data_IF_262769657182
#
_entry.id   IF_262769657182
#
_cell.length_a   1.000
_cell.length_b   1.000
_cell.length_c   1.000
_cell.angle_alpha   90.00
_cell.angle_beta   90.00
_cell.angle_gamma   90.00
#
_symmetry.space_group_name_H-M   'P 1'
#
loop_
_entity.id
_entity.type
_entity.pdbx_description
1 polymer ?
#
# COMPACT_ATOMS: atom_id res chain seq x y z
N UNK A 1 -6.52 -33.06 20.48
CA UNK A 1 -7.17 -31.80 20.71
C UNK A 1 -8.65 -31.57 19.87
N UNK A 2 -9.73 -31.72 20.87
CA UNK A 2 -10.90 -31.60 20.06
C UNK A 2 -11.09 -30.36 19.96
N UNK A 3 -11.87 -30.13 18.68
CA UNK A 3 -12.62 -28.89 18.33
C UNK A 3 -13.67 -28.60 18.10
N UNK A 4 -14.71 -27.82 19.06
CA UNK A 4 -15.83 -27.70 19.05
C UNK A 4 -15.89 -26.67 18.13
N UNK A 5 -17.12 -26.89 17.14
CA UNK A 5 -17.77 -26.08 16.10
C UNK A 5 -19.14 -25.81 16.49
N UNK A 6 -18.97 -24.62 16.80
CA UNK A 6 -20.64 -23.53 17.04
C UNK A 6 -21.00 -23.03 15.66
N UNK A 7 -21.81 -23.54 15.38
CA UNK A 7 -22.81 -22.90 14.02
C UNK A 7 -23.96 -21.96 14.96
N UNK A 8 -23.23 -20.72 14.78
CA UNK A 8 -24.70 -19.65 15.50
C UNK A 8 -25.18 -19.45 14.16
N UNK A 9 -27.03 -19.56 14.02
CA UNK A 9 -28.08 -18.77 13.24
C UNK A 9 -27.97 -17.45 13.57
N UNK A 10 -27.14 -16.35 12.83
CA UNK A 10 -27.13 -14.61 13.72
C UNK A 10 -28.47 -14.29 12.74
N UNK A 11 -30.19 -15.26 12.68
CA UNK A 11 -31.01 -14.69 12.80
C UNK A 11 -31.72 -15.35 13.85
N UNK A 12 -31.48 -15.63 14.72
CA UNK A 12 -31.62 -16.27 16.05
C UNK A 12 -31.30 -15.31 17.36
N UNK A 13 -30.89 -13.92 17.11
CA UNK A 13 -30.59 -12.78 17.87
C UNK A 13 -32.24 -11.50 17.22
N UNK A 14 -32.87 -11.54 18.64
CA UNK A 14 -33.88 -10.92 18.46
C UNK A 14 -33.31 -9.53 18.44
N UNK A 15 -32.91 -8.31 17.47
CA UNK A 15 -32.64 -7.41 17.92
C UNK A 15 -33.84 -6.25 17.84
N UNK A 16 -34.09 -6.19 19.05
CA UNK A 16 -34.89 -4.57 19.39
C UNK A 16 -35.38 -3.80 18.51
N UNK A 17 -36.50 -3.69 17.76
CA UNK A 17 -36.66 -2.50 17.35
C UNK A 17 -36.21 -1.29 17.87
N UNK A 18 -35.40 -0.70 17.60
CA UNK A 18 -34.44 0.60 17.55
C UNK A 18 -35.14 1.38 16.48
N UNK A 19 -35.74 2.36 17.48
CA UNK A 19 -35.97 4.12 16.67
C UNK A 19 -34.53 4.67 16.55
N UNK A 20 -34.54 4.90 15.08
CA UNK A 20 -33.13 5.42 13.98
C UNK A 20 -33.31 6.85 15.10
N UNK A 21 -32.35 7.52 15.73
CA UNK A 21 -32.20 8.79 15.85
C UNK A 21 -32.22 9.53 14.78
N UNK A 22 -33.18 11.25 14.47
CA UNK A 22 -32.71 11.86 13.89
C UNK A 22 -31.26 11.78 13.06
N UNK A 23 -31.06 11.58 11.85
CA UNK A 23 -30.18 11.61 10.93
C UNK A 23 -29.79 12.93 10.22
N UNK A 24 -28.74 13.71 10.05
CA UNK A 24 -28.35 14.81 8.92
C UNK A 24 -27.39 14.28 7.93
N UNK A 25 -27.46 14.74 6.97
CA UNK A 25 -27.14 14.21 5.85
C UNK A 25 -25.82 15.40 5.87
N UNK A 26 -24.42 14.58 5.90
CA UNK A 26 -23.37 15.89 5.84
C UNK A 26 -22.39 15.26 4.68
N UNK A 27 -22.33 16.68 3.46
CA UNK A 27 -21.36 16.29 2.28
C UNK A 27 -20.21 16.74 2.81
N UNK A 28 -19.33 15.79 2.70
CA UNK A 28 -18.10 15.66 2.94
C UNK A 28 -17.52 15.93 1.43
N UNK A 29 -16.67 17.04 1.01
CA UNK A 29 -15.86 17.44 -0.19
C UNK A 29 -14.50 17.52 0.54
N UNK A 30 -13.24 16.62 -0.31
CA UNK A 30 -11.67 17.17 -0.03
C UNK A 30 -11.64 17.49 -1.02
N UNK A 31 -10.84 18.85 -1.26
CA UNK A 31 -10.51 19.30 -2.27
C UNK A 31 -9.24 18.46 -2.85
N UNK A 32 -9.37 17.49 -3.54
CA UNK A 32 -7.92 16.59 -3.76
C UNK A 32 -7.22 17.45 -5.27
N UNK A 33 -5.88 17.98 -5.15
CA UNK A 33 -5.22 18.20 -6.30
C UNK A 33 -5.07 17.14 -6.89
N UNK A 34 -5.56 17.45 -8.21
CA UNK A 34 -5.41 16.08 -9.33
C UNK A 34 -3.82 16.53 -10.09
N UNK A 35 -3.23 15.62 -9.95
CA UNK A 35 -1.57 15.27 -10.44
C UNK A 35 -1.98 15.04 -11.87
N UNK A 36 -1.58 15.63 -12.86
CA UNK A 36 -1.32 15.42 -14.47
C UNK A 36 -0.07 15.05 -14.63
N UNK A 37 0.30 14.16 -15.28
CA UNK A 37 2.04 13.63 -15.77
C UNK A 37 2.81 12.90 -14.39
N UNK A 38 2.14 11.86 -13.53
CA UNK A 38 2.40 10.95 -12.52
C UNK A 38 3.99 10.77 -13.03
N UNK A 39 4.48 10.36 -13.99
CA UNK A 39 5.76 10.10 -14.27
C UNK A 39 6.62 11.01 -14.10
N UNK A 40 6.66 12.60 -14.97
CA UNK A 40 7.51 13.51 -14.39
C UNK A 40 7.36 14.40 -12.52
N UNK A 41 6.57 13.61 -12.41
CA UNK A 41 6.00 14.57 -10.75
C UNK A 41 7.17 13.78 -10.09
N UNK A 42 7.41 12.62 -10.05
CA UNK A 42 7.90 11.31 -9.62
C UNK A 42 9.04 11.63 -9.91
N UNK A 43 9.34 12.10 -11.15
CA UNK A 43 11.24 12.48 -11.06
C UNK A 43 11.47 14.11 -10.22
N UNK A 44 10.78 14.20 -10.46
CA UNK A 44 10.41 16.06 -9.81
C UNK A 44 10.70 15.93 -8.18
N UNK A 45 10.09 14.94 -8.05
CA UNK A 45 9.96 14.55 -6.23
C UNK A 45 11.57 14.23 -5.92
N UNK A 46 11.74 13.06 -6.65
CA UNK A 46 13.32 12.34 -6.75
C UNK A 46 14.09 13.27 -6.33
N UNK A 47 14.42 14.14 -6.96
CA UNK A 47 15.46 15.20 -7.55
C UNK A 47 16.14 15.33 -6.36
N UNK A 48 15.69 15.41 -5.17
CA UNK A 48 16.51 15.63 -3.81
C UNK A 48 17.00 14.73 -3.37
N UNK A 49 16.18 13.71 -3.19
CA UNK A 49 16.95 12.20 -2.94
C UNK A 49 17.95 11.95 -4.27
N UNK A 50 18.09 11.80 -5.12
CA UNK A 50 19.25 12.03 -6.28
C UNK A 50 20.64 12.30 -5.78
N UNK A 51 20.44 13.39 -5.04
CA UNK A 51 21.81 13.96 -4.82
C UNK A 51 22.51 13.57 -3.77
N UNK A 52 21.55 12.58 -2.84
CA UNK A 52 22.39 12.17 -1.70
C UNK A 52 23.37 10.64 -2.37
N UNK A 53 24.57 11.07 -1.31
CA UNK A 53 25.28 10.14 -1.64
C UNK A 53 25.52 8.28 -1.32
N UNK A 54 24.50 8.10 -0.67
CA UNK A 54 23.91 7.03 0.02
C UNK A 54 23.57 6.33 -1.35
N UNK A 55 22.84 7.14 -2.52
CA UNK A 55 22.23 6.57 -3.39
C UNK A 55 22.92 6.05 -4.71
N UNK A 56 24.26 5.56 -4.39
CA UNK A 56 25.15 5.13 -5.01
C UNK A 56 24.94 3.63 -5.68
N UNK A 57 25.56 3.71 -7.14
CA UNK A 57 25.12 1.89 -7.53
C UNK A 57 25.72 1.15 -7.23
N UNK A 58 24.59 0.05 -7.09
CA UNK A 58 24.69 -1.02 -5.86
C UNK A 58 24.18 -1.26 -5.32
N UNK A 59 23.50 -0.10 -4.60
CA UNK A 59 22.88 0.33 -3.28
C UNK A 59 21.28 -0.69 -2.84
N UNK A 60 21.45 -1.87 -2.24
CA UNK A 60 20.05 -1.62 -1.77
C UNK A 60 18.87 -0.54 -1.34
N UNK A 61 17.91 -0.53 -2.11
CA UNK A 61 16.96 0.27 -1.77
C UNK A 61 15.58 -0.73 -1.17
N UNK A 62 15.51 0.19 -0.33
CA UNK A 62 14.31 -0.63 0.43
C UNK A 62 12.71 0.90 -0.13
N UNK A 63 11.83 0.37 -0.89
CA UNK A 63 10.79 1.07 -1.11
C UNK A 63 9.59 1.33 -0.51
N UNK A 64 9.29 1.51 0.41
CA UNK A 64 8.04 1.48 1.76
C UNK A 64 6.94 1.66 0.54
N UNK A 65 6.17 0.75 0.57
CA UNK A 65 4.88 0.61 -0.11
C UNK A 65 3.45 0.79 1.23
N UNK A 66 2.69 2.07 1.04
CA UNK A 66 1.40 1.80 2.14
C UNK A 66 0.10 1.21 1.99
N UNK A 67 -0.75 1.36 2.53
CA UNK A 67 -2.64 1.09 2.22
C UNK A 67 -3.46 1.96 2.12
N UNK A 68 -2.91 3.43 2.42
CA UNK A 68 -3.57 4.45 2.62
C UNK A 68 -4.42 4.87 1.74
N UNK A 69 -4.88 4.62 0.54
CA UNK A 69 -5.25 4.81 -0.44
C UNK A 69 -4.68 6.53 -1.50
N UNK A 70 -3.35 6.11 -1.80
CA UNK A 70 -3.06 6.77 -2.52
C UNK A 70 -3.37 6.30 -4.26
N UNK A 71 -4.23 7.55 -4.95
CA UNK A 71 -4.40 7.10 -6.69
C UNK A 71 -2.89 7.01 -7.63
N UNK A 72 -3.32 5.95 -8.40
CA UNK A 72 -2.39 6.01 -9.21
C UNK A 72 -0.95 5.12 -8.64
N UNK A 73 -1.05 4.19 -7.27
CA UNK A 73 0.31 3.58 -6.49
C UNK A 73 0.82 3.01 -7.36
N UNK A 74 0.52 1.75 -8.35
CA UNK A 74 1.22 1.30 -8.81
C UNK A 74 1.84 2.28 -9.96
N UNK A 75 1.42 3.29 -10.86
CA UNK A 75 2.36 3.59 -11.64
C UNK A 75 3.19 4.69 -11.16
N UNK A 76 3.43 4.93 -9.73
CA UNK A 76 4.40 5.77 -9.34
C UNK A 76 5.39 4.66 -8.63
N UNK A 77 4.88 3.72 -7.59
CA UNK A 77 5.63 3.15 -7.44
C UNK A 77 6.42 1.96 -8.66
N UNK A 78 6.30 1.76 -9.50
CA UNK A 78 6.98 1.22 -10.83
C UNK A 78 7.63 2.73 -11.14
N UNK A 79 7.44 3.87 -11.51
CA UNK A 79 8.49 4.71 -11.60
C UNK A 79 9.52 5.21 -10.46
N UNK A 80 9.16 4.85 -9.28
CA UNK A 80 10.33 5.10 -8.48
C UNK A 80 11.18 4.01 -8.77
N UNK A 81 10.77 2.78 -9.10
CA UNK A 81 11.46 1.36 -9.24
C UNK A 81 12.49 1.41 -10.39
N UNK A 82 12.03 1.77 -11.22
CA UNK A 82 12.47 2.24 -12.61
C UNK A 82 13.69 3.14 -12.46
N UNK A 83 13.10 4.51 -12.01
CA UNK A 83 14.39 5.34 -12.05
C UNK A 83 15.22 5.31 -11.41
N UNK A 84 15.23 4.21 -9.81
CA UNK A 84 16.42 3.74 -8.92
C UNK A 84 17.04 2.60 -9.48
N UNK A 85 16.50 1.96 -10.07
CA UNK A 85 17.38 0.99 -11.63
C UNK A 85 18.35 2.11 -12.40
N UNK A 86 17.56 2.90 -13.18
CA UNK A 86 18.55 3.87 -13.76
C UNK A 86 19.62 4.23 -13.43
N UNK A 87 20.02 4.42 -12.06
CA UNK A 87 20.76 5.04 -10.90
C UNK A 87 21.52 3.67 -10.98
N UNK A 88 21.32 2.93 -11.08
CA UNK A 88 22.03 1.54 -10.59
C UNK A 88 22.04 0.56 -9.41
N UNK A 89 20.85 1.36 -8.55
CA UNK A 89 20.72 0.66 -7.16
C UNK A 89 19.80 -0.73 -7.60
N UNK A 90 19.50 -1.17 -6.42
CA UNK A 90 18.47 -2.39 -6.49
C UNK A 90 18.00 -2.21 -5.54
N UNK A 91 16.82 -1.81 -6.17
CA UNK A 91 15.40 -1.82 -5.22
C UNK A 91 14.81 -2.91 -4.97
N UNK A 92 13.97 -3.01 -3.97
CA UNK A 92 12.61 -3.94 -3.67
C UNK A 92 11.79 -2.96 -2.54
N UNK A 93 10.45 -3.42 -2.47
CA UNK A 93 9.40 -3.02 -1.77
C UNK A 93 9.73 -3.74 -0.46
N UNK A 94 8.93 -2.85 0.24
CA UNK A 94 8.53 -3.30 1.68
C UNK A 94 7.21 -2.91 2.01
N UNK A 95 6.30 -3.83 2.57
CA UNK A 95 4.63 -2.82 2.89
C UNK A 95 5.46 -2.25 4.17
N UNK A 96 4.88 -0.83 3.92
CA UNK A 96 4.85 -0.33 5.06
C UNK A 96 3.46 0.38 5.62
N UNK A 97 3.04 -0.76 6.18
CA UNK A 97 1.20 -0.36 6.54
C UNK A 97 0.80 -0.80 8.10
N UNK A 98 1.87 -1.83 8.70
CA UNK A 98 1.92 -1.78 10.46
C UNK A 98 1.11 -2.95 10.51
N UNK A 99 -0.11 -2.60 10.98
CA UNK A 99 -0.83 -4.25 11.42
C UNK A 99 -1.90 -4.56 10.23
N UNK A 100 -1.75 -3.82 8.97
CA UNK A 100 -3.04 -4.16 7.91
C UNK A 100 -2.10 -5.99 7.45
N UNK A 101 -3.31 -6.23 6.82
CA UNK A 101 -2.69 -7.81 6.58
C UNK A 101 -2.75 -8.74 7.84
N UNK A 102 -2.91 -8.24 9.31
CA UNK A 102 -2.70 -9.05 10.50
C UNK A 102 -1.35 -8.99 10.59
N UNK A 103 -0.33 -8.54 10.08
CA UNK A 103 1.39 -8.22 10.39
C UNK A 103 1.60 -9.32 10.03
N UNK A 104 0.99 -10.15 9.16
CA UNK A 104 1.95 -11.35 8.75
C UNK A 104 2.36 -10.61 7.45
N UNK A 105 3.55 -11.50 6.64
CA UNK A 105 4.38 -11.22 5.52
C UNK A 105 2.81 -11.44 4.64
N UNK A 106 2.69 -12.82 4.61
CA UNK A 106 1.78 -12.93 3.59
C UNK A 106 0.56 -12.54 3.58
N UNK A 107 -0.17 -11.79 4.62
CA UNK A 107 -0.85 -10.76 4.40
C UNK A 107 -0.54 -9.69 3.90
N UNK A 108 0.63 -8.89 4.22
CA UNK A 108 0.91 -7.62 3.99
C UNK A 108 0.79 -7.49 2.19
N UNK A 109 1.94 -8.97 1.56
CA UNK A 109 1.74 -9.45 0.76
C UNK A 109 0.70 -9.40 0.10
N UNK A 110 -0.23 -10.01 0.26
CA UNK A 110 -2.18 -9.99 -0.42
C UNK A 110 -2.64 -8.56 -0.56
N UNK A 111 -1.90 -7.85 0.39
CA UNK A 111 -2.60 -6.44 -0.02
C UNK A 111 -1.82 -5.82 -1.05
N UNK A 112 -1.02 -5.45 -0.59
CA UNK A 112 0.10 -5.48 -1.79
C UNK A 112 -0.18 -5.21 -3.08
N UNK A 113 -0.38 -6.91 -2.69
CA UNK A 113 -1.12 -7.54 -4.74
C UNK A 113 -2.19 -6.90 -5.42
N UNK A 114 -3.30 -6.99 -4.25
CA UNK A 114 -4.94 -6.21 -4.15
C UNK A 114 -4.47 -4.78 -4.32
N UNK A 115 -3.54 -4.08 -4.75
CA UNK A 115 -3.08 -2.96 -4.69
C UNK A 115 -2.51 -2.97 -6.05
N UNK A 116 -2.15 -4.35 -7.15
CA UNK A 116 -1.25 -4.26 -8.11
C UNK A 116 -0.15 -3.45 -8.18
N UNK A 117 0.75 -4.11 -6.78
CA UNK A 117 2.31 -3.85 -6.50
C UNK A 117 2.57 -5.69 -6.31
N UNK A 118 2.98 -6.35 -7.05
CA UNK A 118 3.90 -7.34 -7.93
C UNK A 118 5.08 -7.23 -8.19
N UNK A 119 5.89 -8.22 -8.02
CA UNK A 119 6.98 -8.13 -8.70
C UNK A 119 7.32 -7.93 -10.31
N UNK A 120 6.20 -8.21 -10.92
CA UNK A 120 5.85 -8.31 -12.40
C UNK A 120 5.70 -6.84 -12.90
N UNK A 121 4.67 -6.32 -12.02
CA UNK A 121 4.09 -5.11 -12.01
C UNK A 121 4.68 -4.28 -11.99
N UNK A 122 5.70 -3.92 -11.15
CA UNK A 122 6.56 -2.81 -10.70
C UNK A 122 7.71 -3.05 -10.93
N UNK A 123 8.15 -4.27 -11.46
CA UNK A 123 9.78 -4.52 -11.59
C UNK A 123 11.07 -4.51 -10.33
N UNK A 124 10.64 -4.85 -9.28
CA UNK A 124 11.17 -5.14 -8.08
C UNK A 124 10.50 -6.14 -7.21
N UNK A 125 11.84 -6.92 -6.58
CA UNK A 125 10.83 -7.86 -5.69
C UNK A 125 10.45 -7.42 -4.33
N UNK A 126 9.14 -8.11 -4.06
CA UNK A 126 8.83 -7.97 -3.12
C UNK A 126 9.24 -8.27 -1.91
N UNK A 127 9.29 -7.85 -0.86
CA UNK A 127 10.02 -8.47 0.54
C UNK A 127 9.42 -8.21 1.63
N UNK A 128 8.07 -8.67 1.58
CA UNK A 128 7.11 -8.64 3.03
C UNK A 128 7.77 -9.36 4.61
N UNK A 129 8.93 -9.60 4.35
CA UNK A 129 9.80 -9.71 5.80
C UNK A 129 11.21 -9.20 5.86
N UNK A 130 11.68 -9.01 7.15
CA UNK A 130 12.78 -8.48 7.31
C UNK A 130 13.70 -8.99 6.87
N UNK A 131 13.84 -10.46 7.20
CA UNK A 131 14.96 -11.14 6.85
C UNK A 131 15.27 -11.40 5.48
#
# INVERSE_FOLDING_TARGET
>A
MSRLRLEYDTRAFDYPELEIPPLFNVRFRVEAPVLTAIEERVLEAMRRLEADPRLSRGASVAVGVGSRGIANLQRIVRQVVARLQELGTRPFIVPAMGSHGGATAEGQAAILAGYGITEEAVGAPVRATME
#
